data_IF_775435393782
#
_entry.id   IF_775435393782
#
_cell.length_a   1.000
_cell.length_b   1.000
_cell.length_c   1.000
_cell.angle_alpha   90.00
_cell.angle_beta   90.00
_cell.angle_gamma   90.00
#
_symmetry.space_group_name_H-M   'P 1'
#
loop_
_entity.id
_entity.type
_entity.pdbx_description
1 polymer ?
#
# COMPACT_ATOMS: atom_id res chain seq x y z
N UNK A 1 6.46 14.73 32.94
CA UNK A 1 5.14 14.30 31.99
C UNK A 1 5.59 14.29 30.60
N UNK A 2 5.68 13.06 30.21
CA UNK A 2 6.33 12.63 28.66
C UNK A 2 5.22 12.91 27.71
N UNK A 3 6.02 12.26 26.36
CA UNK A 3 5.01 12.85 24.82
C UNK A 3 4.03 12.33 24.96
N UNK A 4 3.78 10.72 25.14
CA UNK A 4 2.49 10.36 25.40
C UNK A 4 1.58 10.31 26.37
N UNK A 5 1.70 11.00 27.69
CA UNK A 5 1.11 10.54 29.23
C UNK A 5 -0.22 10.73 28.74
N UNK A 6 -0.78 12.05 28.37
CA UNK A 6 -2.46 11.86 28.01
C UNK A 6 -2.53 11.09 26.96
N UNK A 7 -2.24 10.46 26.61
CA UNK A 7 -2.97 8.93 26.01
C UNK A 7 -3.10 8.37 25.92
N UNK A 8 -2.27 7.62 27.50
CA UNK A 8 -1.72 6.62 28.25
C UNK A 8 -3.14 6.35 29.72
N UNK A 9 -3.80 8.19 29.33
CA UNK A 9 -5.08 7.93 30.27
C UNK A 9 -6.21 7.02 29.63
N UNK A 10 -6.53 6.89 28.38
CA UNK A 10 -6.95 6.48 27.24
C UNK A 10 -7.44 4.96 27.55
N UNK A 11 -8.33 4.25 28.03
CA UNK A 11 -8.70 2.81 28.21
C UNK A 11 -8.59 2.46 26.76
N UNK A 12 -7.84 1.16 27.12
CA UNK A 12 -7.43 0.32 25.91
C UNK A 12 -6.30 0.95 24.74
N UNK A 13 -5.82 2.41 25.16
CA UNK A 13 -4.02 2.61 24.77
C UNK A 13 -3.55 1.34 25.01
N UNK A 14 -2.46 1.06 23.96
CA UNK A 14 -1.04 0.44 24.20
C UNK A 14 0.17 1.11 23.12
N UNK A 15 0.33 1.79 23.87
CA UNK A 15 1.69 2.93 23.51
C UNK A 15 3.42 1.90 23.07
N UNK A 16 2.62 0.67 23.45
CA UNK A 16 3.97 -0.26 23.23
C UNK A 16 3.58 -1.20 22.34
N UNK A 17 2.50 -1.53 21.81
CA UNK A 17 1.74 -2.00 20.56
C UNK A 17 1.88 -0.98 19.37
N UNK A 18 1.80 0.03 19.57
CA UNK A 18 1.81 1.50 18.80
C UNK A 18 3.22 1.17 18.29
N UNK A 19 4.13 1.55 19.41
CA UNK A 19 5.83 1.28 19.20
C UNK A 19 6.51 0.69 18.49
N UNK A 20 5.99 -0.61 18.22
CA UNK A 20 6.46 -1.65 17.55
C UNK A 20 5.15 -2.18 16.22
N UNK A 21 4.29 -0.99 15.97
CA UNK A 21 3.74 -1.53 14.89
C UNK A 21 4.57 -0.61 13.10
N UNK A 22 4.28 -1.72 12.15
CA UNK A 22 4.35 -1.21 10.91
C UNK A 22 3.35 -0.68 10.37
N UNK A 23 3.50 0.75 9.55
CA UNK A 23 2.12 0.92 8.93
C UNK A 23 2.69 1.59 7.18
N UNK A 24 2.26 0.90 6.41
CA UNK A 24 2.61 1.00 4.93
C UNK A 24 1.51 2.12 4.63
N UNK A 25 1.83 3.26 4.04
CA UNK A 25 0.74 4.21 3.91
C UNK A 25 0.74 4.41 2.51
N UNK A 26 -0.12 4.25 1.54
CA UNK A 26 0.24 4.23 0.02
C UNK A 26 -0.51 5.43 -0.57
N UNK A 27 0.15 6.22 -0.59
CA UNK A 27 -0.55 7.99 -0.97
C UNK A 27 -0.50 8.91 -0.29
N UNK A 28 0.39 10.04 -0.26
CA UNK A 28 1.00 10.64 0.65
C UNK A 28 0.51 12.28 0.03
N UNK A 29 -0.84 12.21 -0.79
CA UNK A 29 -1.46 13.42 -0.73
C UNK A 29 -2.32 13.68 0.32
N UNK A 30 -3.66 14.70 0.27
CA UNK A 30 -4.37 15.23 1.05
C UNK A 30 -4.83 14.56 2.17
N UNK A 31 -5.58 13.17 2.29
CA UNK A 31 -5.34 12.15 3.28
C UNK A 31 -4.37 11.49 3.90
N UNK A 32 -3.54 10.89 3.17
CA UNK A 32 -2.55 10.70 3.34
C UNK A 32 -1.50 11.45 4.33
N UNK A 33 -1.17 12.86 3.78
CA UNK A 33 -0.35 13.22 4.82
C UNK A 33 -1.04 13.41 6.93
N UNK A 34 -2.51 13.91 6.59
CA UNK A 34 -3.40 13.88 7.69
C UNK A 34 -2.85 12.54 8.71
N UNK A 35 -3.34 11.73 7.95
CA UNK A 35 -3.17 9.95 8.46
C UNK A 35 -1.90 10.18 8.82
N UNK A 36 -0.57 10.00 8.07
CA UNK A 36 0.81 9.68 8.63
C UNK A 36 0.94 10.60 9.47
N UNK A 37 0.97 12.01 9.36
CA UNK A 37 0.49 13.17 10.51
C UNK A 37 0.16 12.78 12.19
N UNK A 38 -1.00 12.14 12.14
CA UNK A 38 -1.94 11.91 13.09
C UNK A 38 -0.89 10.61 14.09
N UNK A 39 -1.09 9.77 12.56
CA UNK A 39 -0.19 8.31 13.45
C UNK A 39 1.43 8.30 13.75
N UNK A 40 2.17 9.58 13.08
CA UNK A 40 3.65 9.82 14.01
C UNK A 40 3.26 10.30 15.32
N UNK A 41 2.36 11.36 15.50
CA UNK A 41 2.05 12.00 16.52
C UNK A 41 1.94 10.83 17.51
N UNK A 42 0.70 9.94 17.11
CA UNK A 42 0.11 8.58 18.35
C UNK A 42 1.44 7.96 18.56
N UNK A 43 2.81 7.95 18.07
CA UNK A 43 3.67 7.44 18.44
C UNK A 43 3.51 5.81 17.89
N UNK A 44 3.08 5.83 16.55
CA UNK A 44 3.92 4.41 15.74
C UNK A 44 5.27 4.36 15.32
N UNK A 45 5.32 3.41 15.52
CA UNK A 45 7.16 2.47 15.88
C UNK A 45 7.59 3.20 14.19
N UNK A 46 6.78 3.17 13.08
CA UNK A 46 7.54 2.43 11.93
C UNK A 46 6.31 2.92 10.49
N UNK A 47 6.27 4.15 10.07
CA UNK A 47 5.81 4.69 9.15
C UNK A 47 6.31 4.48 7.35
N UNK A 48 5.87 3.84 7.00
CA UNK A 48 6.53 3.59 5.26
C UNK A 48 5.52 4.44 4.21
N UNK A 49 5.52 5.20 3.66
CA UNK A 49 5.10 6.24 2.98
C UNK A 49 5.25 5.79 1.13
N UNK A 50 3.98 5.70 0.52
CA UNK A 50 4.61 5.16 -0.55
C UNK A 50 3.84 6.10 -1.56
N UNK A 51 4.75 7.09 -2.23
CA UNK A 51 3.65 7.69 -3.17
C UNK A 51 5.12 8.42 -4.18
N UNK A 52 4.47 7.92 -5.25
CA UNK A 52 5.81 8.49 -6.61
C UNK A 52 5.83 9.63 -6.87
N UNK A 53 4.28 10.10 -6.97
CA UNK A 53 4.51 11.81 -7.23
C UNK A 53 5.31 13.06 -6.86
N UNK A 54 5.66 13.97 -7.38
CA UNK A 54 6.53 15.27 -6.95
C UNK A 54 5.28 16.24 -6.32
N UNK A 55 6.13 17.22 -5.29
CA UNK A 55 4.85 18.63 -4.80
C UNK A 55 4.12 19.00 -6.14
N UNK A 56 3.38 19.21 -6.09
CA UNK A 56 3.03 20.34 -7.24
C UNK A 56 2.32 21.54 -6.24
N UNK A 57 2.26 23.10 -6.71
CA UNK A 57 1.17 23.93 -5.99
C UNK A 57 -0.09 23.39 -5.61
N UNK A 58 -0.63 22.99 -6.55
CA UNK A 58 -2.15 22.54 -6.51
C UNK A 58 -2.09 21.63 -4.88
N UNK A 59 -1.15 20.81 -4.24
CA UNK A 59 -1.43 20.09 -2.92
C UNK A 59 -1.11 21.00 -1.84
N UNK A 60 -0.78 22.20 -1.91
CA UNK A 60 -0.53 23.05 -1.05
C UNK A 60 -1.50 23.41 -0.40
N UNK A 61 -2.82 23.67 -0.90
CA UNK A 61 -4.33 23.62 -0.32
C UNK A 61 -4.78 23.06 0.50
N UNK A 62 -3.92 21.41 0.40
CA UNK A 62 -4.76 20.15 1.21
C UNK A 62 -3.99 19.53 2.47
N UNK A 63 -2.84 18.97 1.55
CA UNK A 63 -1.48 18.77 1.77
C UNK A 63 -0.60 19.15 2.71
N UNK A 64 -0.93 19.03 4.65
CA UNK A 64 -0.15 19.86 5.51
C UNK A 64 1.17 19.55 5.65
N UNK A 65 1.79 18.37 5.22
CA UNK A 65 3.41 18.24 5.15
C UNK A 65 3.72 18.90 4.45
N UNK A 66 3.92 19.83 3.19
CA UNK A 66 4.24 20.38 2.25
C UNK A 66 4.53 21.62 2.70
N UNK A 67 5.67 22.49 1.66
CA UNK A 67 5.79 23.98 2.05
C UNK A 67 6.09 24.75 0.25
N UNK A 68 5.93 25.68 -0.20
CA UNK A 68 5.81 26.11 -1.45
C UNK A 68 7.29 25.67 -1.56
N UNK A 69 8.15 25.86 -0.68
CA UNK A 69 9.72 25.52 -1.18
C UNK A 69 9.72 24.20 -1.52
N UNK A 70 9.02 23.29 -0.96
CA UNK A 70 9.22 22.13 -1.22
C UNK A 70 8.86 21.90 -3.26
N UNK A 71 8.28 22.30 -3.64
CA UNK A 71 7.11 22.49 -5.10
C UNK A 71 8.25 20.93 -5.56
N UNK A 72 7.95 20.33 -6.65
CA UNK A 72 9.32 19.59 -7.31
C UNK A 72 9.73 18.76 -7.03
N UNK A 73 9.86 18.31 -5.42
CA UNK A 73 10.63 17.86 -4.70
C UNK A 73 9.30 16.34 -4.37
N UNK A 74 9.81 15.07 -4.29
CA UNK A 74 9.27 13.86 -4.12
C UNK A 74 8.45 14.01 -2.85
N UNK A 75 7.18 13.66 -3.02
CA UNK A 75 6.47 13.96 -1.82
C UNK A 75 6.00 12.72 -0.43
N UNK A 76 6.65 11.53 -0.70
CA UNK A 76 7.27 11.30 0.27
C UNK A 76 8.50 11.18 1.01
N UNK A 77 9.54 11.50 0.22
CA UNK A 77 10.74 11.99 1.34
C UNK A 77 10.62 13.13 1.64
N UNK A 78 10.00 14.58 1.14
CA UNK A 78 9.58 15.40 2.22
C UNK A 78 8.80 15.00 3.34
N UNK A 79 7.31 14.00 3.02
CA UNK A 79 6.85 14.01 3.93
C UNK A 79 7.62 12.79 5.15
N UNK A 80 8.71 12.12 5.13
CA UNK A 80 9.05 11.35 5.77
C UNK A 80 10.13 12.44 6.54
N UNK A 81 11.06 13.33 5.76
CA UNK A 81 11.88 14.31 6.71
C UNK A 81 10.87 15.07 7.73
N UNK A 82 9.71 15.49 7.49
CA UNK A 82 8.92 16.61 7.65
C UNK A 82 8.60 15.55 8.95
N UNK A 83 7.72 14.40 9.09
CA UNK A 83 7.71 13.22 9.86
C UNK A 83 8.74 13.28 11.34
N UNK A 84 10.22 13.18 10.61
CA UNK A 84 10.53 13.03 11.50
C UNK A 84 10.87 13.92 12.18
N UNK A 85 10.75 15.16 12.01
CA UNK A 85 10.98 16.46 12.70
C UNK A 85 9.86 16.58 13.69
N UNK A 86 8.56 16.08 13.62
CA UNK A 86 7.66 16.43 14.11
C UNK A 86 7.52 15.37 15.56
N UNK A 87 7.99 14.00 15.17
CA UNK A 87 7.90 13.13 16.00
C UNK A 87 9.01 11.93 15.73
N UNK A 88 11.02 12.20 16.54
CA UNK A 88 11.59 11.73 16.24
C UNK A 88 11.62 10.16 17.02
N UNK A 89 10.99 10.01 17.67
CA UNK A 89 10.30 8.63 17.94
C UNK A 89 9.77 7.62 16.84
N UNK A 90 8.59 8.25 16.33
CA UNK A 90 8.37 7.45 14.53
C UNK A 90 9.56 7.49 13.61
N UNK A 91 9.87 6.12 13.48
CA UNK A 91 11.02 6.12 12.41
C UNK A 91 10.31 6.15 10.98
N UNK A 92 10.19 7.43 10.04
CA UNK A 92 9.52 7.61 9.18
C UNK A 92 10.54 7.30 7.95
N UNK A 93 9.77 6.39 6.71
CA UNK A 93 10.76 6.06 5.77
C UNK A 93 9.69 6.67 4.39
N UNK A 94 10.47 7.10 3.12
CA UNK A 94 9.87 7.31 1.72
C UNK A 94 10.32 6.28 1.06
N UNK A 95 9.19 5.65 -0.04
CA UNK A 95 9.23 5.49 -1.23
C UNK A 95 8.44 5.56 -1.99
N UNK A 96 9.30 6.43 -3.05
CA UNK A 96 9.28 7.46 -4.21
C UNK A 96 9.22 6.42 -5.27
N UNK A 97 8.46 4.93 -5.38
CA UNK A 97 8.44 3.89 -6.38
C UNK A 97 6.81 3.92 -6.56
N UNK A 98 6.63 3.42 -8.09
CA UNK A 98 4.83 2.97 -8.24
C UNK A 98 4.56 1.86 -7.41
N UNK A 99 3.19 2.25 -6.84
CA UNK A 99 2.56 0.95 -5.45
C UNK A 99 2.82 -0.65 -6.24
N UNK A 100 2.46 -0.65 -7.41
CA UNK A 100 2.39 -1.99 -7.86
C UNK A 100 4.02 -3.05 -7.93
N UNK A 101 5.40 -2.13 -8.19
CA UNK A 101 6.36 -2.59 -8.61
C UNK A 101 7.62 -2.03 -7.25
N UNK A 102 7.11 -0.84 -6.28
CA UNK A 102 7.99 -0.44 -5.63
C UNK A 102 7.55 -0.66 -4.02
N UNK A 103 6.36 -1.49 -3.76
CA UNK A 103 6.30 -2.06 -2.23
C UNK A 103 6.05 -3.62 -2.42
N UNK A 104 6.88 -4.38 -2.29
CA UNK A 104 7.29 -5.63 -1.80
C UNK A 104 5.63 -6.41 -1.10
N UNK A 105 5.42 -7.89 -2.04
CA UNK A 105 4.25 -8.53 -1.04
C UNK A 105 4.53 -8.82 0.21
N UNK A 106 6.32 -9.17 0.31
CA UNK A 106 6.38 -9.67 1.99
C UNK A 106 6.34 -8.36 2.87
N UNK A 107 6.81 -7.02 2.31
CA UNK A 107 6.43 -5.70 3.22
C UNK A 107 4.79 -5.47 3.32
N UNK A 108 4.24 -5.94 2.47
CA UNK A 108 2.44 -5.62 3.13
C UNK A 108 2.14 -6.70 4.03
N UNK A 109 2.99 -8.12 3.43
CA UNK A 109 2.04 -9.17 4.27
C UNK A 109 2.79 -9.06 6.05
N UNK A 110 4.04 -8.66 6.09
CA UNK A 110 4.38 -8.07 7.67
C UNK A 110 4.06 -6.93 7.89
N UNK A 111 3.33 -6.33 7.33
CA UNK A 111 3.00 -4.65 8.02
C UNK A 111 2.15 -4.88 8.97
N UNK A 112 1.55 -4.25 10.36
CA UNK A 112 0.87 -4.34 10.77
C UNK A 112 -0.31 -3.95 10.26
N UNK A 113 -0.74 -2.66 9.34
CA UNK A 113 -1.25 -2.68 9.24
C UNK A 113 -1.24 -1.64 7.67
N UNK A 114 -1.82 -1.92 6.26
CA UNK A 114 -1.64 -0.92 5.25
C UNK A 114 -2.84 0.02 5.23
N UNK A 115 -2.53 1.20 4.96
CA UNK A 115 -3.13 2.13 4.67
C UNK A 115 -3.56 2.57 3.16
N UNK A 116 -4.70 2.69 2.74
CA UNK A 116 -4.85 2.95 1.54
C UNK A 116 -5.26 5.00 1.89
N UNK A 117 -4.66 5.82 0.95
CA UNK A 117 -4.88 6.86 1.08
C UNK A 117 -4.61 7.20 -0.64
N UNK A 118 -5.16 6.53 -1.42
CA UNK A 118 -4.88 6.86 -3.09
C UNK A 118 -6.22 7.17 -3.42
N UNK A 119 -6.06 7.97 -4.84
CA UNK A 119 -7.19 8.74 -5.19
C UNK A 119 -7.84 8.32 -6.38
N UNK A 120 -7.29 7.29 -6.99
CA UNK A 120 -7.99 6.67 -8.07
C UNK A 120 -8.78 5.31 -7.86
N UNK A 121 -9.16 5.03 -8.39
CA UNK A 121 -10.47 3.99 -8.83
C UNK A 121 -8.71 2.38 -8.92
N UNK A 122 -8.32 2.36 -9.82
CA UNK A 122 -7.12 1.49 -10.36
C UNK A 122 -6.07 1.08 -9.38
N UNK A 123 -5.43 2.33 -8.80
CA UNK A 123 -4.49 2.42 -7.99
C UNK A 123 -5.10 1.66 -6.57
N UNK A 124 -6.47 1.56 -6.10
CA UNK A 124 -7.13 1.03 -4.77
C UNK A 124 -7.56 -0.17 -5.18
N UNK A 125 -7.62 -0.52 -6.25
CA UNK A 125 -7.52 -1.84 -7.19
C UNK A 125 -6.85 -2.62 -6.58
N UNK A 126 -5.26 -2.25 -7.48
CA UNK A 126 -4.52 -2.86 -7.16
C UNK A 126 -3.83 -2.71 -5.74
N UNK A 127 -3.34 -2.02 -5.12
CA UNK A 127 -3.30 -2.08 -3.83
C UNK A 127 -4.57 -3.34 -2.62
N UNK A 128 -5.39 -3.39 -2.83
CA UNK A 128 -6.56 -4.28 -2.73
C UNK A 128 -6.39 -5.79 -2.99
N UNK A 129 -5.72 -5.34 -3.57
CA UNK A 129 -5.46 -7.32 -5.00
C UNK A 129 -4.23 -7.48 -4.22
N UNK A 130 -3.15 -6.53 -3.94
CA UNK A 130 -1.76 -6.90 -3.40
C UNK A 130 -1.81 -7.33 -1.70
N UNK A 131 -3.05 -7.01 -1.48
CA UNK A 131 -2.94 -6.80 0.00
C UNK A 131 -3.76 -8.50 0.10
N UNK A 132 -4.61 -8.75 -0.83
CA UNK A 132 -5.07 -9.57 -0.71
C UNK A 132 -4.56 -11.02 -0.99
N UNK A 133 -3.68 -10.88 -2.07
CA UNK A 133 -2.58 -11.98 -2.50
C UNK A 133 -1.38 -12.60 -1.56
N UNK A 134 -1.45 -11.67 0.10
CA UNK A 134 -0.38 -11.67 0.86
C UNK A 134 -1.31 -12.24 2.57
N UNK A 135 -2.66 -11.66 1.82
CA UNK A 135 -3.55 -11.71 3.10
C UNK A 135 -3.35 -10.28 4.41
N UNK A 136 -3.30 -9.44 3.74
CA UNK A 136 -2.74 -8.46 4.87
C UNK A 136 -3.98 -7.21 4.73
N UNK A 137 -3.94 -7.17 5.96
CA UNK A 137 -5.13 -5.83 6.34
C UNK A 137 -5.17 -4.70 5.77
N UNK A 138 -6.41 -4.06 5.30
CA UNK A 138 -6.04 -2.99 4.27
C UNK A 138 -7.27 -1.65 5.03
N UNK A 139 -6.68 -0.32 5.05
CA UNK A 139 -7.76 0.60 5.77
C UNK A 139 -7.89 1.23 4.53
N UNK A 140 -8.67 1.68 4.09
CA UNK A 140 -9.10 2.15 3.26
C UNK A 140 -9.73 3.58 3.10
N UNK A 141 -9.03 4.86 2.57
CA UNK A 141 -9.95 6.29 2.77
C UNK A 141 -10.28 6.89 1.44
N UNK A 142 -11.52 7.24 1.09
CA UNK A 142 -11.46 8.12 0.28
C UNK A 142 -12.25 9.20 0.38
N UNK A 143 -12.38 10.15 -0.21
CA UNK A 143 -13.24 12.07 -0.75
C UNK A 143 -14.05 12.24 -1.12
N UNK A 144 -15.31 13.00 -0.89
CA UNK A 144 -16.04 13.50 -2.31
C UNK A 144 -16.19 14.99 -1.62
N UNK A 145 -16.65 15.99 -2.49
CA UNK A 145 -16.73 17.10 -2.31
C UNK A 145 -17.10 17.82 -0.76
N UNK A 146 -18.17 16.94 -0.34
CA UNK A 146 -18.45 17.08 1.30
C UNK A 146 -18.79 15.85 1.76
N UNK A 147 -17.72 14.89 1.90
CA UNK A 147 -17.87 13.85 2.78
C UNK A 147 -16.56 12.82 2.02
N UNK A 148 -16.47 11.44 2.47
CA UNK A 148 -16.07 10.54 2.89
C UNK A 148 -16.25 9.49 2.58
N UNK A 149 -15.07 8.18 2.69
CA UNK A 149 -15.65 7.41 3.29
C UNK A 149 -14.58 6.13 3.96
N UNK A 150 -14.61 5.71 4.62
CA UNK A 150 -13.67 5.13 5.57
C UNK A 150 -14.14 3.30 5.48
N UNK A 151 -13.01 2.65 5.14
CA UNK A 151 -13.08 1.01 4.82
C UNK A 151 -12.06 0.39 5.52
N UNK A 152 -12.63 -1.06 5.91
CA UNK A 152 -11.57 -1.89 6.63
C UNK A 152 -12.00 -3.27 5.58
N UNK A 153 -10.83 -3.60 5.21
CA UNK A 153 -10.92 -5.15 4.64
C UNK A 153 -10.11 -6.02 5.22
N UNK A 154 -10.48 -6.63 6.06
CA UNK A 154 -10.28 -8.10 6.71
C UNK A 154 -10.06 -9.00 5.47
N UNK A 155 -8.84 -9.64 5.64
CA UNK A 155 -8.70 -10.83 4.85
C UNK A 155 -9.95 -11.80 4.59
N UNK A 156 -10.51 -11.82 5.55
CA UNK A 156 -11.52 -12.92 5.50
C UNK A 156 -13.25 -12.13 4.90
N UNK A 157 -12.92 -10.96 5.21
CA UNK A 157 -13.96 -10.46 4.57
C UNK A 157 -14.13 -10.11 3.39
N UNK A 158 -15.76 -9.10 2.70
CA UNK A 158 -15.53 -8.83 1.38
C UNK A 158 -13.93 -7.79 1.49
N UNK A 159 -13.71 -7.73 -0.19
CA UNK A 159 -12.85 -6.61 -0.55
C UNK A 159 -13.20 -5.32 -1.06
N UNK A 160 -12.76 -4.39 -1.50
CA UNK A 160 -12.67 -3.13 -2.30
C UNK A 160 -13.73 -3.79 -3.48
N UNK A 161 -13.04 -4.62 -4.28
CA UNK A 161 -13.82 -5.22 -5.49
C UNK A 161 -15.47 -5.62 -5.11
N UNK A 162 -15.44 -5.94 -4.19
CA UNK A 162 -16.79 -6.70 -3.83
C UNK A 162 -18.19 -5.89 -3.88
N UNK A 163 -17.92 -4.70 -3.82
CA UNK A 163 -18.72 -3.28 -3.58
C UNK A 163 -18.79 -3.00 -5.17
N UNK A 164 -18.30 -3.09 -6.10
CA UNK A 164 -17.75 -2.52 -7.61
C UNK A 164 -18.74 -3.32 -8.32
N UNK A 165 -19.23 -2.75 -9.45
CA UNK A 165 -19.58 -3.66 -10.63
C UNK A 165 -18.81 -4.30 -11.49
N UNK A 166 -19.09 -4.97 -12.02
CA UNK A 166 -18.00 -5.88 -13.28
C UNK A 166 -17.05 -4.97 -13.77
N UNK A 167 -17.84 -3.88 -14.35
CA UNK A 167 -17.43 -3.28 -15.44
C UNK A 167 -15.91 -2.38 -14.76
N UNK A 168 -16.55 -2.07 -13.79
CA UNK A 168 -15.66 -0.67 -12.51
C UNK A 168 -14.34 -2.00 -11.48
N UNK A 169 -14.88 -3.45 -11.91
CA UNK A 169 -13.74 -3.87 -11.56
C UNK A 169 -12.27 -4.42 -12.73
N UNK A 170 -12.88 -4.41 -13.85
CA UNK A 170 -11.58 -3.80 -14.96
C UNK A 170 -11.17 -3.31 -15.20
N UNK A 171 -11.46 -2.09 -14.58
CA UNK A 171 -10.33 -0.78 -14.24
C UNK A 171 -8.91 -1.25 -13.90
N UNK A 172 -9.21 -2.30 -12.83
CA UNK A 172 -7.79 -3.27 -12.58
C UNK A 172 -6.79 -3.57 -14.00
N UNK A 173 -7.02 -4.00 -14.49
CA UNK A 173 -6.80 -4.62 -16.33
C UNK A 173 -6.16 -3.01 -16.89
N UNK A 174 -6.53 -2.11 -16.82
CA UNK A 174 -6.02 -1.22 -17.87
C UNK A 174 -5.66 0.15 -17.27
N UNK A 175 -3.85 0.29 -17.96
CA UNK A 175 -3.00 1.03 -17.18
C UNK A 175 -3.35 2.22 -18.16
N UNK A 176 -3.95 2.07 -19.23
CA UNK A 176 -4.28 3.47 -19.78
C UNK A 176 -5.98 4.15 -19.41
N UNK A 177 -6.35 3.39 -18.31
CA UNK A 177 -7.76 4.01 -17.94
C UNK A 177 -7.62 6.25 -18.02
N UNK A 178 -7.10 6.29 -18.34
CA UNK A 178 -7.67 8.14 -18.33
C UNK A 178 -8.19 8.09 -19.54
N UNK A 179 -9.07 7.10 -19.90
CA UNK A 179 -10.07 7.66 -20.97
C UNK A 179 -10.75 6.52 -20.76
N UNK A 180 -12.30 6.90 -21.06
CA UNK A 180 -14.07 6.62 -21.27
C UNK A 180 -14.52 6.01 -20.23
N UNK A 181 -13.90 6.28 -18.64
CA UNK A 181 -14.49 6.57 -17.29
C UNK A 181 -14.19 8.01 -17.06
N UNK A 182 -14.83 9.16 -17.63
CA UNK A 182 -14.98 10.57 -17.51
C UNK A 182 -15.89 10.29 -15.85
N UNK A 183 -14.94 9.70 -14.33
CA UNK A 183 -15.67 10.40 -13.52
C UNK A 183 -15.52 11.77 -13.50
N UNK A 184 -16.38 12.53 -13.25
CA UNK A 184 -16.02 14.01 -12.85
C UNK A 184 -14.86 14.15 -11.61
N UNK A 185 -13.91 14.69 -12.40
CA UNK A 185 -12.97 15.11 -11.17
C UNK A 185 -13.37 15.72 -9.60
N UNK A 186 -14.12 15.11 -9.00
CA UNK A 186 -14.75 15.45 -7.97
C UNK A 186 -13.34 16.11 -7.13
N UNK A 187 -13.19 17.21 -7.27
CA UNK A 187 -12.61 18.02 -5.79
C UNK A 187 -13.07 17.72 -4.54
N UNK A 188 -12.33 17.11 -3.50
CA UNK A 188 -12.22 17.22 -2.07
C UNK A 188 -11.70 18.52 -1.48
N UNK A 189 -12.96 19.26 -0.84
CA UNK A 189 -12.02 20.04 0.38
C UNK A 189 -11.30 19.50 1.44
N UNK A 190 -10.32 20.80 1.49
CA UNK A 190 -9.17 20.41 2.65
C UNK A 190 -10.16 20.05 3.89
N UNK A 191 -11.17 20.80 4.36
CA UNK A 191 -11.40 20.51 5.97
C UNK A 191 -12.09 18.99 6.23
N UNK A 192 -12.32 18.42 4.72
CA UNK A 192 -13.25 16.96 3.99
C UNK A 192 -11.60 16.14 4.12
N UNK A 193 -11.03 16.49 3.35
CA UNK A 193 -9.38 15.90 3.65
C UNK A 193 -9.48 15.63 4.97
N UNK A 194 -9.05 16.11 5.14
CA UNK A 194 -8.58 16.43 7.44
C UNK A 194 -9.24 15.37 8.39
N UNK A 195 -10.51 15.48 7.95
CA UNK A 195 -11.34 14.77 8.38
C UNK A 195 -11.15 13.35 8.09
N UNK A 196 -11.29 12.73 7.30
CA UNK A 196 -11.05 11.73 6.65
C UNK A 196 -9.91 10.99 6.83
N UNK A 197 -8.28 11.75 7.15
CA UNK A 197 -7.11 11.20 7.18
C UNK A 197 -7.37 11.46 8.64
N UNK A 198 -7.54 12.20 9.05
CA UNK A 198 -8.36 11.80 11.20
C UNK A 198 -8.68 10.16 11.29
N UNK A 199 -9.64 9.83 10.37
CA UNK A 199 -10.65 9.19 10.92
C UNK A 199 -9.67 7.84 10.20
N UNK A 200 -8.97 8.09 9.36
CA UNK A 200 -8.55 6.67 9.41
C UNK A 200 -7.03 6.26 10.58
N UNK A 201 -6.35 7.71 10.66
CA UNK A 201 -5.70 7.26 11.85
C UNK A 201 -5.91 6.68 13.67
N UNK A 202 -7.42 6.95 13.21
CA UNK A 202 -8.44 7.35 14.60
C UNK A 202 -8.68 5.76 14.68
N UNK A 203 -9.36 4.77 13.53
CA UNK A 203 -9.21 3.53 13.31
C UNK A 203 -8.15 2.58 13.24
N UNK A 204 -7.09 3.38 12.62
CA UNK A 204 -5.67 2.34 12.65
C UNK A 204 -5.11 2.14 14.21
N UNK A 205 -4.96 3.87 14.72
CA UNK A 205 -4.45 3.53 16.28
C UNK A 205 -5.34 2.39 17.31
N UNK A 206 -6.94 2.67 16.56
CA UNK A 206 -7.55 1.31 17.33
C UNK A 206 -7.53 0.14 17.31
N UNK A 207 -7.17 -0.31 16.03
CA UNK A 207 -6.82 -1.53 15.40
C UNK A 207 -5.34 -1.89 15.95
N UNK A 208 -4.24 -1.19 15.74
CA UNK A 208 -2.99 -1.38 16.45
C UNK A 208 -3.04 -1.49 18.10
N UNK A 209 -3.86 -0.90 18.74
CA UNK A 209 -3.73 -1.02 20.18
C UNK A 209 -5.16 -2.82 20.47
N UNK A 210 -5.63 -3.20 19.13
CA UNK A 210 -6.22 -4.38 19.83
C UNK A 210 -7.79 -3.73 20.09
N UNK A 211 -8.21 -2.48 20.06
CA UNK A 211 -9.72 -2.28 19.89
C UNK A 211 -10.59 -2.87 18.99
N UNK A 212 -12.09 -3.32 19.00
CA UNK A 212 -12.63 -3.52 18.14
C UNK A 212 -13.19 -2.22 17.34
N UNK A 213 -12.83 -2.31 15.98
CA UNK A 213 -13.52 -1.55 15.15
C UNK A 213 -14.60 -2.12 14.52
N UNK A 214 -15.80 -1.60 13.95
CA UNK A 214 -16.75 -1.91 12.85
C UNK A 214 -16.39 -2.10 11.92
N UNK A 215 -16.86 -3.74 11.17
CA UNK A 215 -16.50 -3.92 10.21
C UNK A 215 -17.04 -3.13 8.98
N UNK A 216 -16.73 -3.23 7.87
CA UNK A 216 -17.07 -2.39 6.30
C UNK A 216 -17.04 -0.97 6.27
N UNK A 217 -17.44 -0.49 5.76
CA UNK A 217 -17.60 0.87 4.87
C UNK A 217 -18.47 1.83 6.01
N UNK A 218 -17.91 3.24 6.41
CA UNK A 218 -18.47 4.01 6.87
C UNK A 218 -18.35 5.36 6.23
N UNK A 219 -19.79 5.81 5.52
CA UNK A 219 -20.00 6.87 4.82
C UNK A 219 -20.20 7.93 5.59
N UNK A 220 -19.59 9.12 5.04
CA UNK A 220 -19.40 10.27 6.11
C UNK A 220 -20.23 11.02 4.83
N UNK A 221 -20.91 12.28 5.22
CA UNK A 221 -21.89 13.03 5.05
C UNK A 221 -21.70 14.04 5.39
N UNK A 222 -20.96 15.45 5.17
CA UNK A 222 -20.47 16.43 6.21
C UNK A 222 -22.16 17.27 6.08
N UNK A 223 -22.33 17.59 4.71
CA UNK A 223 -23.41 18.70 4.28
C UNK A 223 -24.52 18.06 5.58
N UNK A 224 -24.87 16.50 5.68
CA UNK A 224 -26.37 16.17 6.09
C UNK A 224 -25.48 15.75 7.48
N UNK A 225 -24.56 16.09 7.91
CA UNK A 225 -23.84 15.80 9.83
C UNK A 225 -23.95 14.62 9.59
N UNK A 226 -24.03 13.39 8.91
CA UNK A 226 -24.28 12.02 9.80
C UNK A 226 -22.41 10.86 9.09
N UNK A 227 -23.14 10.20 9.87
CA UNK A 227 -21.87 8.55 9.65
C UNK A 227 -22.39 7.14 9.65
N UNK A 228 -23.00 6.73 8.13
CA UNK A 228 -23.47 5.86 8.32
C UNK A 228 -22.68 4.59 7.83
N UNK A 229 -23.04 3.15 8.46
CA UNK A 229 -22.53 2.10 8.16
C UNK A 229 -23.47 1.88 6.67
N UNK A 230 -22.29 1.51 5.50
CA UNK A 230 -22.72 0.34 4.78
C UNK A 230 -22.43 -0.66 4.36
N UNK A 231 -23.40 -1.61 4.34
CA UNK A 231 -23.24 -3.32 4.16
C UNK A 231 -22.45 -3.47 3.13
N UNK A 232 -21.29 -3.87 2.79
CA UNK A 232 -20.97 -4.62 2.05
C UNK A 232 -20.38 -6.15 2.23
N UNK A 233 -21.06 -6.95 1.33
CA UNK A 233 -21.49 -8.51 0.94
C UNK A 233 -19.77 -9.03 0.46
N UNK A 234 -19.59 -10.01 0.90
CA UNK A 234 -18.21 -10.64 0.02
C UNK A 234 -19.53 -11.62 -0.84
N UNK A 235 -18.40 -11.18 -2.49
CA UNK A 235 -18.58 -11.78 -3.12
C UNK A 235 -17.64 -12.96 -3.44
N UNK A 236 -18.67 -14.08 -3.64
CA UNK A 236 -17.82 -16.16 -3.56
C UNK A 236 -16.87 -15.81 -5.10
N UNK A 237 -17.06 -15.02 -6.07
CA UNK A 237 -16.13 -14.84 -7.39
C UNK A 237 -15.84 -13.57 -7.97
N UNK A 238 -15.68 -13.22 -6.84
CA UNK A 238 -14.95 -11.73 -6.71
C UNK A 238 -13.21 -12.34 -7.40
N UNK A 239 -12.59 -12.31 -8.44
CA UNK A 239 -11.10 -12.28 -9.16
C UNK A 239 -10.12 -11.52 -7.64
N UNK A 240 -10.48 -10.76 -7.16
CA UNK A 240 -9.78 -10.09 -5.98
C UNK A 240 -9.26 -10.89 -4.74
N UNK A 241 -10.34 -12.29 -4.68
CA UNK A 241 -10.21 -13.41 -3.50
C UNK A 241 -9.02 -14.31 -3.71
N UNK A 242 -7.75 -13.92 -4.72
CA UNK A 242 -7.23 -14.91 -4.91
C UNK A 242 -5.76 -14.42 -3.75
N UNK A 243 -5.13 -15.71 -3.13
CA UNK A 243 -3.89 -15.97 -2.50
C UNK A 243 -2.90 -16.43 -2.56
N UNK A 244 -1.96 -16.08 -2.24
CA UNK A 244 -0.67 -16.89 -3.01
C UNK A 244 -0.44 -17.99 -1.57
N UNK A 245 -1.01 -19.26 -1.42
CA UNK A 245 -0.51 -20.36 -0.44
C UNK A 245 0.51 -20.28 0.23
N UNK A 246 1.11 -20.06 0.99
CA UNK A 246 2.44 -19.99 2.22
C UNK A 246 3.37 -21.08 1.55
N UNK A 247 2.37 -22.29 1.42
CA UNK A 247 3.17 -23.44 0.83
C UNK A 247 4.31 -23.68 -0.45
N UNK A 248 3.63 -22.46 -1.58
CA UNK A 248 4.04 -22.50 -2.50
C UNK A 248 5.66 -21.16 -2.63
N UNK A 249 5.53 -20.38 -1.64
CA UNK A 249 6.74 -19.51 -1.55
C UNK A 249 7.98 -19.95 -0.69
N UNK A 250 9.09 -20.02 -1.37
CA UNK A 250 10.38 -20.25 -1.12
C UNK A 250 10.99 -19.08 -1.10
N UNK A 251 11.56 -18.85 0.36
CA UNK A 251 12.73 -18.10 0.47
C UNK A 251 13.80 -18.37 -0.03
N UNK A 252 14.46 -17.05 -0.89
CA UNK A 252 15.76 -17.17 -1.36
C UNK A 252 17.03 -15.56 -0.84
N UNK A 253 18.20 -16.34 -0.57
CA UNK A 253 19.03 -15.20 -0.48
C UNK A 253 19.30 -14.02 -1.24
N UNK A 254 18.91 -13.64 -2.37
CA UNK A 254 18.38 -12.85 -3.31
C UNK A 254 17.75 -11.70 -2.97
N UNK A 255 18.37 -10.85 -2.74
CA UNK A 255 17.36 -9.08 -2.36
C UNK A 255 17.74 -8.57 -3.54
N UNK A 256 16.69 -7.10 -3.38
CA UNK A 256 16.51 -6.48 -4.26
C UNK A 256 17.95 -5.46 -5.23
N UNK A 257 18.63 -5.83 -4.27
CA UNK A 257 20.15 -5.80 -5.31
C UNK A 257 21.27 -6.88 -6.34
N UNK A 258 20.46 -7.98 -6.03
CA UNK A 258 20.87 -9.11 -6.80
C UNK A 258 20.37 -8.73 -8.49
N UNK A 259 20.66 -9.79 -8.88
CA UNK A 259 20.75 -8.96 -10.86
C UNK A 259 19.48 -10.11 -11.75
N UNK A 260 19.00 -9.96 -12.43
CA UNK A 260 18.12 -11.44 -13.21
C UNK A 260 18.77 -12.60 -13.50
N UNK A 261 20.07 -12.86 -14.16
CA UNK A 261 20.98 -13.89 -13.79
C UNK A 261 21.16 -14.64 -12.45
N UNK A 262 21.54 -13.89 -11.17
CA UNK A 262 21.52 -14.20 -10.21
C UNK A 262 20.22 -15.45 -9.44
N UNK A 263 18.90 -14.50 -9.98
CA UNK A 263 18.07 -15.26 -9.68
C UNK A 263 17.49 -16.38 -10.90
N UNK A 264 18.13 -16.51 -12.36
CA UNK A 264 18.07 -17.21 -13.36
C UNK A 264 18.56 -18.33 -12.75
N UNK A 265 19.76 -18.64 -12.62
CA UNK A 265 20.53 -19.38 -12.69
C UNK A 265 19.98 -20.40 -11.16
N UNK A 266 19.06 -20.50 -10.93
CA UNK A 266 18.55 -21.09 -9.28
C UNK A 266 17.21 -21.55 -9.97
N UNK A 267 16.86 -21.64 -10.98
CA UNK A 267 15.77 -22.04 -11.66
C UNK A 267 16.17 -23.55 -12.35
N UNK A 268 15.00 -23.90 -12.40
CA UNK A 268 15.16 -25.24 -13.58
C UNK A 268 15.42 -24.49 -14.88
N UNK A 269 15.94 -25.27 -15.87
CA UNK A 269 15.62 -25.14 -17.13
C UNK A 269 14.70 -24.80 -17.84
N UNK A 270 13.30 -25.49 -17.29
CA UNK A 270 11.78 -25.27 -17.93
C UNK A 270 11.44 -24.14 -17.01
N UNK A 271 12.01 -23.65 -15.82
CA UNK A 271 12.03 -22.32 -15.26
C UNK A 271 11.38 -21.07 -15.51
N UNK A 272 10.66 -20.35 -15.12
CA UNK A 272 10.54 -18.70 -15.84
C UNK A 272 10.49 -17.99 -14.56
N UNK A 273 11.25 -17.08 -14.13
CA UNK A 273 10.79 -16.13 -12.81
C UNK A 273 10.02 -14.66 -13.34
N UNK A 274 9.44 -14.48 -13.19
CA UNK A 274 8.19 -13.65 -13.83
C UNK A 274 8.33 -12.44 -12.99
N UNK A 275 8.29 -10.87 -12.82
CA UNK A 275 8.69 -9.98 -12.10
C UNK A 275 6.96 -9.02 -12.54
N UNK A 276 6.75 -8.34 -11.34
CA UNK A 276 5.06 -7.72 -11.30
C UNK A 276 5.93 -6.17 -11.76
N UNK A 277 6.94 -5.52 -12.07
CA UNK A 277 7.45 -4.68 -12.76
C UNK A 277 8.00 -4.52 -14.08
N UNK A 278 7.40 -3.25 -14.48
CA UNK A 278 7.86 -3.06 -16.03
C UNK A 278 9.38 -2.88 -16.41
N UNK A 279 9.69 -3.73 -17.53
CA UNK A 279 10.92 -4.04 -18.13
C UNK A 279 11.00 -2.63 -18.69
N UNK A 280 12.70 -2.04 -19.03
CA UNK A 280 12.86 -1.07 -20.66
C UNK A 280 12.11 -1.85 -21.53
N UNK A 281 11.60 -0.62 -22.74
CA UNK A 281 11.19 -1.43 -24.08
C UNK A 281 9.94 -2.29 -23.73
N UNK A 282 9.56 -2.45 -22.73
CA UNK A 282 7.99 -3.33 -22.44
C UNK A 282 6.76 -2.58 -22.43
N UNK A 283 5.81 -2.52 -22.91
CA UNK A 283 4.48 -1.92 -22.58
C UNK A 283 3.90 -2.11 -21.23
N UNK A 284 3.71 -0.92 -20.86
CA UNK A 284 3.19 -1.08 -19.14
C UNK A 284 2.56 -2.40 -19.30
N UNK A 285 3.02 -3.08 -17.62
CA UNK A 285 2.66 -4.80 -18.29
C UNK A 285 1.14 -4.77 -18.05
N UNK A 286 0.42 -5.50 -18.79
CA UNK A 286 -1.19 -6.01 -18.18
C UNK A 286 -1.25 -7.44 -17.49
N UNK A 287 0.32 -7.93 -17.67
CA UNK A 287 0.33 -9.10 -16.73
C UNK A 287 1.79 -9.19 -16.39
N UNK A 288 2.18 -9.97 -15.59
CA UNK A 288 4.01 -10.43 -14.99
C UNK A 288 5.22 -10.41 -16.22
N UNK A 289 5.97 -9.78 -16.27
CA UNK A 289 6.62 -9.77 -17.32
C UNK A 289 8.25 -10.75 -16.85
N UNK A 290 8.59 -11.80 -17.98
CA UNK A 290 9.92 -12.73 -17.74
C UNK A 290 10.83 -11.87 -17.39
N UNK A 291 11.61 -12.39 -16.21
CA UNK A 291 12.98 -11.60 -15.98
C UNK A 291 14.04 -11.71 -16.58
N UNK A 292 13.97 -12.72 -17.42
CA UNK A 292 15.01 -12.90 -18.33
C UNK A 292 14.83 -11.81 -19.63
N UNK A 293 13.92 -11.49 -19.72
CA UNK A 293 13.48 -10.52 -21.27
C UNK A 293 14.53 -9.41 -20.59
N UNK A 294 15.08 -8.94 -19.10
CA UNK A 294 15.40 -7.92 -18.67
C UNK A 294 16.97 -8.22 -18.72
N UNK A 295 18.30 -6.21 -19.11
CA UNK A 295 19.32 -6.71 -19.00
C UNK A 295 20.12 -7.43 -17.80
N UNK A 296 20.65 -8.53 -17.88
CA UNK A 296 21.05 -9.92 -17.06
C UNK A 296 21.93 -9.57 -15.64
N UNK A 297 22.66 -8.26 -15.61
CA UNK A 297 23.62 -7.62 -15.10
C UNK A 297 22.91 -6.39 -14.38
N UNK A 298 21.53 -5.66 -14.26
CA UNK A 298 21.04 -4.70 -14.11
C UNK A 298 20.78 -5.39 -12.56
N UNK A 299 20.20 -4.31 -11.42
CA UNK A 299 20.07 -4.59 -10.24
C UNK A 299 18.82 -4.76 -10.08
N UNK A 300 17.57 -5.47 -9.69
CA UNK A 300 16.54 -5.89 -9.72
C UNK A 300 16.14 -4.91 -9.30
N UNK A 301 16.31 -3.61 -8.15
CA UNK A 301 16.01 -2.36 -7.29
C UNK A 301 16.03 -1.29 -9.18
N UNK A 302 16.86 -1.88 -9.92
CA UNK A 302 17.27 -0.42 -10.80
C UNK A 302 16.18 -0.46 -12.14
N UNK A 303 15.42 -2.30 -12.17
CA UNK A 303 14.42 -2.91 -12.72
C UNK A 303 13.26 -2.63 -11.82
N UNK A 304 13.09 -1.67 -11.28
CA UNK A 304 11.78 -1.53 -10.23
C UNK A 304 10.96 -2.45 -9.35
N UNK A 305 11.95 -3.79 -9.23
CA UNK A 305 11.90 -4.58 -8.18
C UNK A 305 11.63 -4.74 -6.79
N UNK A 306 10.47 -4.13 -6.09
CA UNK A 306 10.61 -4.14 -4.35
C UNK A 306 11.15 -4.70 -3.93
N UNK A 307 11.96 -4.54 -2.97
CA UNK A 307 12.11 -5.04 -1.70
C UNK A 307 11.74 -6.35 -0.83
N UNK A 308 11.85 -7.21 -0.89
CA UNK A 308 11.41 -8.60 -0.21
C UNK A 308 10.01 -8.84 -1.17
N UNK A 309 10.24 -8.60 -2.60
CA UNK A 309 9.37 -8.85 -3.36
C UNK A 309 9.13 -10.44 -3.46
N UNK A 310 7.85 -11.15 -3.80
CA UNK A 310 7.46 -12.14 -3.86
C UNK A 310 7.11 -12.22 -5.58
N UNK A 311 7.78 -12.92 -5.90
CA UNK A 311 8.19 -13.45 -7.83
C UNK A 311 7.54 -14.58 -8.08
N UNK A 312 6.88 -14.25 -9.13
CA UNK A 312 5.95 -15.77 -9.33
C UNK A 312 7.38 -16.55 -10.51
N UNK A 313 7.32 -17.49 -9.87
CA UNK A 313 8.07 -19.00 -11.29
C UNK A 313 7.30 -19.87 -11.65
N UNK A 314 6.87 -19.63 -12.87
CA UNK A 314 6.60 -21.06 -13.71
C UNK A 314 7.17 -21.56 -14.63
N UNK A 315 6.54 -22.99 -14.19
CA UNK A 315 7.20 -24.21 -14.94
C UNK A 315 6.68 -24.36 -16.14
N UNK A 316 7.55 -24.55 -17.70
CA UNK A 316 7.14 -24.73 -18.53
C UNK A 316 6.76 -26.28 -18.89
N UNK A 317 5.45 -26.80 -18.70
CA UNK A 317 5.40 -28.18 -18.70
C UNK A 317 4.22 -28.60 -19.30
N UNK A 318 3.67 -30.06 -19.04
CA UNK A 318 2.38 -30.84 -19.33
C UNK A 318 1.86 -30.12 -18.29
N UNK A 319 1.84 -30.33 -16.79
CA UNK A 319 1.36 -29.32 -15.99
C UNK A 319 2.01 -28.04 -15.60
N UNK A 320 1.27 -27.08 -15.67
CA UNK A 320 1.35 -25.63 -15.51
C UNK A 320 1.94 -25.45 -14.12
N UNK A 321 2.48 -25.95 -13.32
CA UNK A 321 2.77 -25.30 -11.89
C UNK A 321 3.39 -23.82 -11.30
N UNK A 322 3.02 -22.97 -10.52
CA UNK A 322 3.50 -22.08 -10.03
C UNK A 322 4.08 -22.50 -8.75
N UNK A 323 5.32 -21.72 -8.77
CA UNK A 323 5.66 -21.95 -7.11
C UNK A 323 6.70 -19.81 -6.80
N UNK A 324 6.74 -19.73 -5.78
CA UNK A 324 6.85 -18.14 -5.66
C UNK A 324 8.51 -18.23 -4.79
N UNK A 325 9.26 -17.06 -5.28
CA UNK A 325 10.54 -16.98 -4.53
C UNK A 325 10.01 -15.32 -3.82
N UNK A 326 10.39 -16.06 -2.41
CA UNK A 326 11.00 -14.33 -1.44
C UNK A 326 12.13 -13.78 -1.47
N UNK A 327 12.21 -12.59 -1.92
CA UNK A 327 13.36 -11.82 -1.43
C UNK A 327 13.92 -11.79 -0.32
N UNK A 328 15.26 -11.93 0.45
CA UNK A 328 15.53 -11.38 1.35
C UNK A 328 16.16 -10.05 1.45
N UNK A 329 15.68 -9.85 2.45
CA UNK A 329 16.02 -7.86 2.91
C UNK A 329 17.55 -7.60 2.79
N UNK A 330 17.99 -6.38 2.11
CA UNK A 330 18.76 -5.60 2.02
C UNK A 330 19.90 -5.54 3.35
N UNK A 331 20.47 -6.54 3.66
CA UNK A 331 21.48 -5.95 4.77
C UNK A 331 20.80 -6.86 6.24
N UNK A 332 20.47 -7.43 6.13
CA UNK A 332 19.86 -8.58 7.05
C UNK A 332 21.17 -9.51 6.98
N UNK A 333 21.77 -9.81 8.10
CA UNK A 333 22.62 -10.71 8.36
C UNK A 333 21.28 -12.12 7.98
N UNK A 334 21.46 -12.73 7.54
CA UNK A 334 20.24 -13.95 7.35
C UNK A 334 19.88 -14.68 8.73
N UNK A 335 18.94 -14.54 9.67
CA UNK A 335 18.53 -15.50 10.44
C UNK A 335 18.65 -16.93 9.81
N UNK A 336 19.44 -17.92 9.94
CA UNK A 336 18.64 -19.19 9.56
C UNK A 336 17.01 -19.55 10.37
N UNK A 337 16.14 -20.10 9.72
CA UNK A 337 15.09 -20.55 10.52
C UNK A 337 15.70 -22.36 11.11
#
# INVERSE_FOLDING_TARGET
MGRFDRHTLIAGWDQQRLAEATVVICGVGALGSHCAQALALAGVGRLLLCDPDDISESNLSRAPLFRADDIGRPKAAVAAHRLAELSPVTRAEARGAPLVSGVGLAELRDASLVVSCLDSLAARLQLAGRCQLVGAALLDGGTSAWGGEIRLYEPAGPCFGCGLSPRDRAAQDDPWACADAVVPEAGASAPVSALIGSWLAVTAVRLLCGAAVGPGVIRVDTAGATATPVAVRRDPDCPLHTRIPAELVAAVPDTALSTPADLTDRLAPEETVMTWAALPGSAPPRASTRLADAPPRARLADLGVAPREILPVLATGRTRAIRYLELAEAGGKGTPR
#
